data_IF_601164711502
#
_entry.id   IF_601164711502
#
_cell.length_a   1.000
_cell.length_b   1.000
_cell.length_c   1.000
_cell.angle_alpha   90.00
_cell.angle_beta   90.00
_cell.angle_gamma   90.00
#
_symmetry.space_group_name_H-M   'P 1'
#
loop_
_entity.id
_entity.type
_entity.pdbx_description
1 polymer ?
#
# COMPACT_ATOMS: atom_id res chain seq x y z
N UNK A 1 13.92 7.05 -1.45
CA UNK A 1 12.78 8.07 -0.12
C UNK A 1 13.48 8.97 -0.27
N UNK A 2 12.35 10.06 -0.54
CA UNK A 2 12.56 11.46 0.01
C UNK A 2 11.92 12.11 0.70
N UNK A 3 11.49 12.96 1.48
CA UNK A 3 10.74 13.14 2.71
C UNK A 3 10.65 14.62 3.33
N UNK A 4 9.32 15.35 3.05
CA UNK A 4 9.54 17.21 3.71
C UNK A 4 8.98 17.08 5.36
N UNK A 5 9.60 17.02 6.58
CA UNK A 5 8.38 17.34 7.52
C UNK A 5 9.32 18.41 8.37
N UNK A 6 8.32 19.14 8.62
CA UNK A 6 8.42 20.37 9.23
C UNK A 6 9.11 21.69 8.36
N UNK A 7 9.57 21.38 7.09
CA UNK A 7 10.47 22.39 6.63
C UNK A 7 11.55 21.73 6.27
N UNK A 8 11.80 20.34 6.76
CA UNK A 8 13.34 20.02 6.61
C UNK A 8 13.43 18.97 6.17
N UNK A 9 14.05 18.26 4.54
CA UNK A 9 14.36 16.92 4.44
C UNK A 9 15.03 16.15 4.52
N UNK A 10 14.53 14.94 4.33
CA UNK A 10 15.11 13.71 4.97
C UNK A 10 15.16 12.90 3.76
N UNK A 11 16.45 11.95 3.62
CA UNK A 11 16.50 10.65 2.58
C UNK A 11 16.62 9.42 3.77
N UNK A 12 15.91 8.47 2.73
CA UNK A 12 16.21 7.34 3.40
C UNK A 12 15.81 6.23 2.05
N UNK A 13 15.90 4.98 2.35
CA UNK A 13 15.35 4.12 2.26
C UNK A 13 14.56 3.17 2.16
N UNK A 14 13.69 2.11 1.63
CA UNK A 14 12.92 1.19 1.93
C UNK A 14 12.80 -0.09 0.81
N UNK A 15 12.42 -0.64 1.39
CA UNK A 15 12.31 -2.22 1.17
C UNK A 15 11.10 -2.57 0.80
N UNK A 16 10.37 -3.08 -0.25
CA UNK A 16 8.99 -3.93 -0.46
C UNK A 16 9.37 -5.35 -0.37
N UNK A 17 8.75 -6.11 0.06
CA UNK A 17 8.99 -8.05 -0.06
C UNK A 17 7.65 -8.49 -0.52
N UNK A 18 7.39 -8.84 -1.54
CA UNK A 18 6.24 -8.99 -2.11
C UNK A 18 6.19 -11.35 -2.20
N UNK A 19 5.50 -11.75 -2.11
CA UNK A 19 5.31 -13.30 -1.55
C UNK A 19 4.27 -13.78 -2.01
N UNK A 20 3.89 -14.59 -2.92
CA UNK A 20 2.68 -15.61 -3.36
C UNK A 20 2.84 -16.88 -3.45
N UNK A 21 2.32 -18.11 -3.21
CA UNK A 21 1.83 -19.25 -3.64
C UNK A 21 0.81 -19.24 -4.53
N UNK A 22 0.39 -18.38 -4.50
CA UNK A 22 -1.14 -18.34 -5.40
C UNK A 22 -2.14 -18.59 -4.70
N UNK A 23 -2.16 -19.15 -3.07
CA UNK A 23 -3.42 -19.26 -2.62
C UNK A 23 -2.94 -18.10 -1.13
N UNK A 24 -1.68 -18.30 -1.06
CA UNK A 24 -1.32 -17.15 0.66
C UNK A 24 -0.25 -16.03 -0.16
N UNK A 25 -0.25 -15.17 0.46
CA UNK A 25 0.42 -14.08 0.46
C UNK A 25 1.22 -13.79 2.01
N UNK A 26 2.70 -13.10 1.69
CA UNK A 26 3.32 -12.06 2.49
C UNK A 26 3.56 -10.96 1.96
N UNK A 27 3.52 -9.44 2.52
CA UNK A 27 3.96 -8.44 2.23
C UNK A 27 5.02 -7.81 3.24
N UNK A 28 5.93 -7.69 3.09
CA UNK A 28 6.98 -6.89 4.03
C UNK A 28 7.14 -5.28 3.78
N UNK A 29 7.11 -4.33 4.04
CA UNK A 29 7.45 -2.43 4.26
C UNK A 29 8.41 -2.50 5.26
N UNK A 30 10.03 -2.68 4.65
CA UNK A 30 10.95 -1.66 5.79
C UNK A 30 11.38 -0.33 5.41
N UNK A 31 11.16 0.78 5.81
CA UNK A 31 11.50 1.59 5.74
C UNK A 31 12.58 2.08 6.61
N UNK A 32 13.43 3.15 6.18
CA UNK A 32 14.95 3.71 7.02
C UNK A 32 14.99 4.66 6.34
N UNK A 33 16.28 5.27 7.50
CA UNK A 33 17.05 6.89 7.15
C UNK A 33 18.36 6.91 8.21
N UNK A 34 19.65 6.65 7.17
CA UNK A 34 20.71 6.22 8.05
C UNK A 34 21.14 4.85 8.21
N UNK A 35 20.93 5.10 9.73
CA UNK A 35 21.33 3.45 10.97
C UNK A 35 19.65 3.20 11.29
N UNK A 36 19.03 3.62 11.66
CA UNK A 36 17.47 3.64 11.62
C UNK A 36 16.56 3.03 10.72
N UNK A 37 15.95 1.65 11.62
CA UNK A 37 14.55 1.63 10.60
C UNK A 37 13.65 2.74 11.06
N UNK A 38 12.51 3.44 10.20
CA UNK A 38 11.53 4.25 10.81
C UNK A 38 10.27 3.50 10.97
N UNK A 39 9.72 2.48 10.32
CA UNK A 39 8.91 2.06 9.90
C UNK A 39 9.01 0.81 9.17
N UNK A 40 7.98 -0.52 10.31
CA UNK A 40 8.31 -1.98 9.51
C UNK A 40 6.92 -1.94 9.57
N UNK A 41 6.34 -2.67 8.36
CA UNK A 41 5.22 -2.70 7.75
C UNK A 41 4.60 -4.60 7.45
N UNK A 42 4.12 -5.28 8.37
CA UNK A 42 3.94 -6.64 7.30
C UNK A 42 2.17 -6.95 7.30
N UNK A 43 1.56 -7.37 6.11
CA UNK A 43 0.74 -7.58 5.58
C UNK A 43 0.58 -9.16 5.27
N UNK A 44 -0.43 -9.99 5.79
CA UNK A 44 -0.28 -11.55 5.56
C UNK A 44 -1.73 -12.00 5.20
N UNK A 45 -2.03 -12.67 4.12
CA UNK A 45 -3.64 -13.32 4.41
C UNK A 45 -3.51 -14.78 3.02
N UNK A 46 -4.65 -14.25 2.59
CA UNK A 46 -4.99 -15.34 1.54
C UNK A 46 -5.25 -14.67 0.16
N UNK A 47 -4.93 -15.07 -1.02
CA UNK A 47 -5.55 -15.01 -2.15
C UNK A 47 -7.12 -16.18 -2.95
N UNK A 48 -7.74 -15.27 -2.72
CA UNK A 48 -9.15 -15.54 -3.09
C UNK A 48 -9.95 -15.04 -4.16
N UNK A 49 -11.62 -15.07 -4.02
CA UNK A 49 -12.11 -14.70 -5.36
C UNK A 49 -12.49 -13.01 -5.26
N UNK A 50 -11.68 -12.93 -4.26
CA UNK A 50 -11.89 -10.88 -3.77
C UNK A 50 -10.29 -10.85 -4.71
N UNK A 51 -9.85 -11.39 -4.85
CA UNK A 51 -8.20 -11.04 -4.69
C UNK A 51 -7.67 -11.40 -3.30
N UNK A 52 -6.34 -9.60 -2.64
CA UNK A 52 -5.55 -10.02 -2.15
C UNK A 52 -6.61 -9.99 -0.72
N UNK A 53 -6.58 -10.62 0.05
CA UNK A 53 -7.56 -10.72 1.28
C UNK A 53 -6.13 -10.77 2.65
N UNK A 54 -6.33 -9.91 3.67
CA UNK A 54 -5.29 -9.69 4.45
C UNK A 54 -6.23 -10.73 5.38
N UNK A 55 -5.45 -11.27 6.29
CA UNK A 55 -5.42 -11.75 7.76
C UNK A 55 -5.25 -11.05 9.01
N UNK A 56 -3.91 -10.32 9.18
CA UNK A 56 -3.32 -9.88 9.50
C UNK A 56 -2.43 -9.06 9.33
N UNK A 57 -2.60 -7.47 9.51
CA UNK A 57 -1.61 -5.82 8.87
C UNK A 57 -0.96 -6.11 10.36
N UNK A 58 0.55 -5.89 10.37
CA UNK A 58 1.23 -5.25 11.60
C UNK A 58 1.81 -4.05 11.24
N UNK A 59 2.27 -3.37 12.36
CA UNK A 59 2.47 -1.93 11.73
C UNK A 59 3.36 -1.64 12.93
N UNK A 60 4.96 -1.61 12.66
CA UNK A 60 6.14 -0.79 14.05
C UNK A 60 6.22 0.36 13.48
N UNK A 61 5.99 1.42 14.26
CA UNK A 61 6.64 2.54 14.09
C UNK A 61 8.17 2.63 15.06
N UNK A 62 8.98 3.67 14.23
CA UNK A 62 10.10 3.55 15.30
C UNK A 62 10.02 4.29 16.80
N UNK A 63 10.81 3.56 17.53
CA UNK A 63 10.39 3.38 19.32
C UNK A 63 8.72 3.48 19.83
N UNK A 64 7.95 2.70 19.14
CA UNK A 64 6.64 2.82 19.03
C UNK A 64 6.26 0.85 19.51
N UNK A 65 5.28 0.83 20.29
CA UNK A 65 4.68 -1.08 20.11
C UNK A 65 4.48 -1.39 18.73
N UNK A 66 4.25 -2.42 18.10
CA UNK A 66 3.88 -2.89 17.10
C UNK A 66 2.18 -2.73 17.51
N UNK A 67 1.43 -2.42 16.40
CA UNK A 67 -0.12 -2.39 16.51
C UNK A 67 -0.39 -3.69 15.01
N UNK A 68 -0.95 -4.27 16.01
CA UNK A 68 -1.91 -5.66 15.06
C UNK A 68 -3.15 -5.14 15.02
N UNK A 69 -3.76 -5.19 13.49
CA UNK A 69 -5.32 -5.28 12.94
C UNK A 69 -5.08 -6.55 12.28
N UNK A 70 -6.60 -7.60 13.02
CA UNK A 70 -6.87 -8.80 12.03
C UNK A 70 -8.03 -8.61 12.08
N UNK A 71 -8.61 -9.62 10.90
CA UNK A 71 -9.68 -9.56 9.75
C UNK A 71 -9.75 -11.14 10.17
N UNK A 72 -10.94 -11.23 10.93
CA UNK A 72 -11.64 -12.29 11.57
C UNK A 72 -12.82 -12.55 11.16
N UNK A 73 -12.68 -13.66 9.89
CA UNK A 73 -13.41 -14.27 9.02
C UNK A 73 -14.55 -14.84 9.71
N UNK A 74 -14.38 -15.36 10.55
CA UNK A 74 -15.37 -16.50 11.78
C UNK A 74 -16.08 -15.83 12.52
N UNK A 75 -15.32 -14.49 12.28
CA UNK A 75 -16.65 -14.19 13.49
C UNK A 75 -17.10 -12.29 12.46
N UNK A 76 -16.94 -12.26 11.02
CA UNK A 76 -17.24 -11.46 10.31
C UNK A 76 -16.85 -9.97 11.00
N UNK A 77 -15.66 -9.93 11.57
CA UNK A 77 -15.32 -8.77 11.97
C UNK A 77 -13.91 -8.09 11.94
N UNK A 78 -13.63 -7.12 11.98
CA UNK A 78 -12.11 -6.31 11.69
C UNK A 78 -11.87 -5.80 13.37
N UNK A 79 -10.62 -6.28 14.03
CA UNK A 79 -10.41 -5.56 15.32
C UNK A 79 -9.27 -5.63 15.39
N UNK A 80 -8.14 -4.29 16.43
CA UNK A 80 -7.21 -3.97 16.50
C UNK A 80 -7.04 -4.08 17.82
N UNK A 81 -5.35 -3.91 17.84
CA UNK A 81 -4.76 -4.07 19.49
C UNK A 81 -4.44 -2.91 20.14
N UNK A 82 -4.69 -1.86 19.22
CA UNK A 82 -4.57 -0.61 19.86
C UNK A 82 -5.81 0.67 19.70
N UNK A 83 -7.35 -0.18 19.63
CA UNK A 83 -8.26 0.34 19.64
C UNK A 83 -9.24 -0.39 20.24
N UNK A 84 -10.23 0.22 20.56
CA UNK A 84 -11.60 -0.38 20.89
C UNK A 84 -12.64 -0.44 19.54
N UNK A 85 -11.91 -0.24 18.24
CA UNK A 85 -13.11 0.07 17.11
C UNK A 85 -13.34 -1.09 16.67
N UNK A 86 -14.72 -1.33 16.26
CA UNK A 86 -14.08 -3.06 15.25
C UNK A 86 -15.34 -2.47 14.13
N UNK A 87 -15.03 -3.32 13.30
CA UNK A 87 -15.86 -3.28 12.02
C UNK A 87 -16.23 -4.34 10.91
N UNK A 88 -17.30 -4.50 10.54
CA UNK A 88 -17.89 -5.22 9.95
C UNK A 88 -16.58 -5.67 8.52
N UNK A 89 -16.75 -6.90 8.56
CA UNK A 89 -16.00 -7.89 7.27
C UNK A 89 -16.66 -8.53 6.71
N UNK A 90 -17.25 -8.16 5.35
CA UNK A 90 -17.52 -8.93 3.96
C UNK A 90 -17.18 -9.57 3.27
N UNK A 91 -15.55 -8.94 2.84
CA UNK A 91 -14.55 -9.94 1.92
C UNK A 91 -14.74 -8.22 0.86
N UNK A 92 -13.33 -8.58 0.69
CA UNK A 92 -12.48 -7.53 -0.22
C UNK A 92 -12.34 -6.40 0.78
N UNK A 93 -12.21 -6.36 1.80
CA UNK A 93 -12.01 -5.57 2.43
C UNK A 93 -9.98 -5.57 2.39
N UNK A 94 -9.33 -3.91 2.89
CA UNK A 94 -7.90 -4.36 2.32
C UNK A 94 -7.13 -3.66 3.75
N UNK A 95 -5.88 -3.89 4.21
CA UNK A 95 -5.15 -3.23 4.79
C UNK A 95 -4.24 -1.94 3.90
N UNK A 96 -3.65 -1.26 4.94
CA UNK A 96 -3.20 -0.08 4.50
C UNK A 96 -1.78 -0.53 3.58
N UNK A 97 -1.73 -1.31 3.36
CA UNK A 97 -0.04 -1.70 2.73
C UNK A 97 -0.68 -2.95 1.80
N UNK A 98 -1.60 -3.73 1.59
CA UNK A 98 -2.08 -4.80 1.02
C UNK A 98 -2.63 -3.79 -0.27
N UNK A 99 -3.97 -2.46 0.30
CA UNK A 99 -4.26 -2.01 -0.88
C UNK A 99 -3.60 -1.56 -2.47
N UNK A 100 -2.34 -1.58 -2.11
CA UNK A 100 -1.27 -1.21 -3.38
C UNK A 100 -1.25 -1.93 -4.07
N UNK A 101 -0.84 -3.54 -3.27
CA UNK A 101 -0.77 -4.57 -3.90
C UNK A 101 -2.31 -5.36 -4.66
N UNK A 102 -3.55 -4.54 -4.27
CA UNK A 102 -4.85 -4.98 -4.72
C UNK A 102 -5.03 -4.39 -6.26
N UNK A 103 -4.47 -3.20 -6.16
CA UNK A 103 -4.66 -2.35 -7.66
C UNK A 103 -3.85 -2.61 -8.58
N UNK A 104 -2.58 -3.21 -7.86
CA UNK A 104 -2.04 -3.79 -9.06
C UNK A 104 -2.38 -4.95 -9.63
N UNK A 105 -3.22 -5.49 -8.85
CA UNK A 105 -3.35 -7.22 -9.20
C UNK A 105 -4.85 -6.60 -9.59
N UNK A 106 -5.24 -5.32 -9.74
CA UNK A 106 -6.82 -5.57 -10.64
C UNK A 106 -6.46 -4.92 -11.87
N UNK A 107 -5.65 -3.83 -12.23
CA UNK A 107 -4.71 -3.59 -13.34
C UNK A 107 -4.20 -4.79 -14.44
N UNK A 108 -3.22 -5.44 -13.71
CA UNK A 108 -2.90 -6.68 -14.00
C UNK A 108 -3.62 -7.71 -14.98
N UNK A 109 -4.78 -8.06 -13.82
CA UNK A 109 -5.80 -9.24 -14.46
C UNK A 109 -6.97 -8.43 -15.31
N UNK A 110 -7.58 -7.42 -15.09
CA UNK A 110 -8.54 -6.69 -15.82
C UNK A 110 -8.09 -4.93 -15.92
N UNK A 111 -7.08 -4.85 -17.29
CA UNK A 111 -6.71 -3.64 -17.12
C UNK A 111 -7.88 -2.70 -17.86
N UNK A 112 -8.78 -2.79 -18.55
CA UNK A 112 -10.33 -2.27 -18.57
C UNK A 112 -10.38 -1.62 -17.41
N UNK A 113 -10.33 -1.75 -16.28
CA UNK A 113 -11.01 -0.87 -15.34
C UNK A 113 -10.16 0.19 -14.57
N UNK A 114 -8.75 0.27 -15.86
CA UNK A 114 -7.89 1.31 -15.68
C UNK A 114 -8.04 2.15 -16.63
N UNK A 115 -9.02 3.17 -16.30
CA UNK A 115 -9.43 4.62 -17.59
C UNK A 115 -9.17 5.84 -16.97
N UNK A 116 -8.86 6.67 -17.42
CA UNK A 116 -8.77 7.69 -16.39
C UNK A 116 -10.44 8.78 -15.94
N UNK A 117 -10.27 8.83 -14.65
CA UNK A 117 -11.58 9.51 -14.26
C UNK A 117 -12.76 8.19 -13.54
N UNK A 118 -12.22 6.60 -14.14
CA UNK A 118 -12.27 5.62 -12.95
C UNK A 118 -12.14 6.01 -11.58
N UNK A 119 -12.76 4.91 -10.64
CA UNK A 119 -13.11 5.13 -9.53
C UNK A 119 -13.35 3.60 -8.57
N UNK A 120 -12.46 3.40 -8.01
CA UNK A 120 -12.65 2.03 -7.83
C UNK A 120 -12.42 2.36 -5.45
N UNK A 121 -13.89 1.93 -5.02
CA UNK A 121 -14.03 2.64 -3.73
C UNK A 121 -13.17 0.81 -3.05
N UNK A 122 -12.40 0.65 -2.04
CA UNK A 122 -11.94 0.03 -1.27
C UNK A 122 -12.12 0.01 0.75
N UNK A 123 -12.75 -0.80 1.52
CA UNK A 123 -12.66 -0.43 2.44
C UNK A 123 -11.28 -0.67 3.34
N UNK A 124 -10.78 -0.08 3.60
CA UNK A 124 -9.25 0.07 3.77
C UNK A 124 -9.00 -0.34 6.08
N UNK A 125 -8.37 -0.95 6.36
CA UNK A 125 -7.87 -0.79 7.75
C UNK A 125 -6.86 -0.34 7.89
N UNK A 126 -6.57 0.75 8.84
CA UNK A 126 -4.83 1.18 9.39
C UNK A 126 -4.98 0.86 10.52
N UNK A 127 -4.40 0.91 11.46
CA UNK A 127 -3.81 0.66 13.17
C UNK A 127 -4.70 0.75 14.26
N UNK A 128 -5.62 1.62 13.74
CA UNK A 128 -6.88 1.83 14.80
C UNK A 128 -8.26 1.74 14.73
N UNK A 129 -8.10 2.33 13.13
CA UNK A 129 -9.63 2.45 12.00
C UNK A 129 -9.58 1.37 10.84
N UNK A 130 -10.57 2.17 10.34
CA UNK A 130 -11.14 1.67 8.75
C UNK A 130 -12.26 2.56 8.13
N UNK A 131 -11.71 2.90 6.81
CA UNK A 131 -12.69 3.72 6.65
C UNK A 131 -12.70 3.03 4.64
N UNK A 132 -13.78 3.90 3.72
CA UNK A 132 -13.88 3.60 2.32
C UNK A 132 -12.88 4.25 1.64
N UNK A 133 -11.73 3.92 1.03
CA UNK A 133 -10.90 4.74 0.69
C UNK A 133 -11.65 4.73 -1.22
N UNK A 134 -11.54 5.82 -1.58
CA UNK A 134 -11.79 6.51 -2.87
C UNK A 134 -10.51 6.60 -3.82
N UNK A 135 -10.10 5.36 -4.44
CA UNK A 135 -9.18 5.72 -5.12
C UNK A 135 -9.64 6.01 -6.71
N UNK A 136 -9.21 6.94 -7.28
CA UNK A 136 -8.90 7.20 -8.29
C UNK A 136 -8.26 7.68 -9.40
N UNK A 137 -8.63 6.99 -10.54
CA UNK A 137 -7.27 6.98 -11.98
C UNK A 137 -7.51 8.15 -12.21
N UNK A 138 -6.38 8.91 -12.57
CA UNK A 138 -6.07 10.00 -12.94
C UNK A 138 -6.04 9.65 -14.47
N UNK A 139 -5.18 8.35 -14.62
CA UNK A 139 -4.68 8.24 -16.34
C UNK A 139 -3.56 8.04 -16.57
N UNK A 140 -2.79 7.04 -17.87
CA UNK A 140 -1.41 6.88 -17.93
C UNK A 140 -0.44 8.74 -18.33
N UNK A 141 0.26 8.60 -17.74
CA UNK A 141 1.46 9.49 -17.90
C UNK A 141 2.96 8.74 -17.95
N UNK A 142 4.11 9.29 -18.14
CA UNK A 142 5.05 9.13 -18.36
C UNK A 142 6.46 9.90 -17.44
N UNK A 143 6.41 9.13 -16.64
CA UNK A 143 7.56 9.83 -15.18
C UNK A 143 9.19 8.58 -15.38
N UNK A 144 10.05 9.75 -14.84
CA UNK A 144 11.42 9.17 -14.64
C UNK A 144 11.49 9.01 -13.43
N UNK A 145 11.89 7.53 -13.89
CA UNK A 145 12.13 6.15 -12.33
C UNK A 145 13.61 5.80 -12.66
N UNK A 146 14.37 6.00 -11.56
CA UNK A 146 15.96 5.45 -11.61
C UNK A 146 16.79 6.24 -12.64
N UNK A 147 16.22 7.28 -13.53
CA UNK A 147 16.52 7.64 -14.89
C UNK A 147 16.07 7.30 -15.80
N UNK A 148 14.98 6.44 -16.04
CA UNK A 148 14.52 6.06 -16.85
C UNK A 148 13.09 6.50 -17.40
N UNK A 149 12.84 6.82 -18.13
CA UNK A 149 11.12 7.11 -18.64
C UNK A 149 10.63 5.90 -18.44
N UNK A 150 9.15 5.93 -17.83
CA UNK A 150 8.55 4.77 -17.76
C UNK A 150 6.99 5.26 -17.71
N UNK A 151 6.48 4.49 -18.53
CA UNK A 151 4.82 4.73 -18.63
C UNK A 151 4.11 4.33 -17.37
N UNK A 152 3.34 4.77 -16.72
CA UNK A 152 2.82 4.87 -15.52
C UNK A 152 1.09 4.78 -15.46
N UNK A 153 0.49 3.98 -14.67
CA UNK A 153 -1.16 4.50 -14.32
C UNK A 153 -1.22 4.99 -12.97
N UNK A 154 -1.32 6.62 -13.38
CA UNK A 154 -1.56 7.44 -11.97
C UNK A 154 -2.80 7.03 -11.00
N UNK A 155 -3.02 6.79 -10.23
CA UNK A 155 -3.92 6.60 -8.84
C UNK A 155 -3.95 7.40 -7.75
N UNK A 156 -4.74 8.19 -7.68
CA UNK A 156 -4.97 9.01 -5.71
C UNK A 156 -6.43 8.17 -5.41
N UNK A 157 -6.18 8.44 -3.81
CA UNK A 157 -6.68 8.41 -2.75
C UNK A 157 -7.24 9.77 -3.20
N UNK A 158 -8.66 10.06 -3.00
CA UNK A 158 -9.36 11.49 -3.07
C UNK A 158 -9.50 11.26 -1.24
N UNK A 159 -8.84 12.11 -0.73
CA UNK A 159 -9.35 12.86 0.72
C UNK A 159 -11.09 13.19 0.41
N UNK A 160 -11.44 13.12 1.47
CA UNK A 160 -12.56 13.59 2.12
C UNK A 160 -12.41 14.94 1.94
N UNK A 161 -13.66 16.14 1.50
CA UNK A 161 -13.60 17.47 1.12
C UNK A 161 -13.83 17.66 2.79
N UNK A 162 -12.60 18.60 3.38
CA UNK A 162 -12.62 19.06 4.82
C UNK A 162 -12.52 17.24 5.68
N UNK A 163 -11.83 16.57 5.47
CA UNK A 163 -11.06 15.70 6.61
C UNK A 163 -9.67 15.89 6.69
N UNK A 164 -9.58 15.65 7.63
CA UNK A 164 -7.31 15.42 7.78
C UNK A 164 -6.83 14.27 7.72
N UNK A 165 -7.55 13.43 6.86
CA UNK A 165 -6.69 12.45 6.05
C UNK A 165 -5.41 12.84 5.23
N UNK A 166 -4.52 11.85 5.12
CA UNK A 166 -3.19 11.96 4.30
C UNK A 166 -3.98 11.96 2.45
N UNK A 167 -3.23 12.64 1.96
CA UNK A 167 -3.20 12.28 0.23
C UNK A 167 -2.52 11.17 -0.09
N UNK A 168 -3.05 10.05 -1.07
CA UNK A 168 -1.74 9.25 -1.42
C UNK A 168 -1.61 8.96 -2.94
N UNK A 169 -0.94 9.16 -3.33
CA UNK A 169 -0.27 8.78 -4.82
C UNK A 169 0.16 7.53 -5.27
N UNK A 170 -0.12 6.57 -6.35
CA UNK A 170 0.32 5.47 -6.91
C UNK A 170 0.44 5.47 -7.76
N UNK A 171 2.12 5.34 -8.59
CA UNK A 171 1.91 5.09 -9.78
C UNK A 171 2.32 3.62 -10.20
N UNK A 172 1.72 3.08 -10.84
CA UNK A 172 1.47 1.87 -11.28
C UNK A 172 2.31 1.45 -12.61
N UNK A 173 3.07 0.73 -13.36
CA UNK A 173 4.05 0.22 -14.39
C UNK A 173 3.36 -1.12 -14.87
N UNK A 174 2.38 -1.04 -15.91
CA UNK A 174 2.30 -1.98 -16.67
C UNK A 174 3.35 -2.91 -17.08
N UNK A 175 4.47 -1.96 -17.33
CA UNK A 175 5.99 -2.98 -18.28
C UNK A 175 6.43 -3.53 -16.78
N UNK A 176 6.37 -3.07 -15.70
CA UNK A 176 6.98 -3.79 -14.70
C UNK A 176 5.59 -5.07 -13.58
N UNK A 177 4.84 -5.63 -14.78
CA UNK A 177 3.71 -6.54 -13.67
C UNK A 177 3.03 -6.12 -13.48
N UNK A 178 2.82 -4.34 -13.22
CA UNK A 178 2.10 -3.58 -12.61
C UNK A 178 2.41 -3.31 -11.34
N UNK A 179 3.39 -3.17 -11.23
CA UNK A 179 4.10 -3.31 -9.54
C UNK A 179 4.26 -1.76 -9.28
N UNK A 180 4.00 -1.42 -8.20
CA UNK A 180 4.08 0.15 -7.80
C UNK A 180 5.59 0.52 -8.25
N UNK A 181 5.78 1.83 -8.67
CA UNK A 181 7.57 2.42 -9.47
C UNK A 181 7.09 3.86 -8.50
N UNK A 182 6.70 4.35 -8.04
CA UNK A 182 6.32 5.16 -6.93
C UNK A 182 5.18 5.45 -5.97
N UNK A 183 5.08 6.20 -4.86
CA UNK A 183 4.27 6.23 -4.17
C UNK A 183 4.71 7.65 -3.46
N UNK A 184 3.39 7.87 -3.11
CA UNK A 184 3.80 9.38 -2.48
C UNK A 184 2.41 9.99 -1.53
N UNK A 185 2.72 10.34 -0.24
CA UNK A 185 2.37 10.38 0.91
C UNK A 185 2.39 12.00 1.27
N UNK A 186 1.20 12.45 1.50
CA UNK A 186 0.71 13.75 1.10
C UNK A 186 0.25 14.23 2.78
N UNK A 187 0.88 14.99 3.66
CA UNK A 187 -0.27 14.90 5.27
C UNK A 187 -0.64 16.36 4.58
N UNK A 188 -1.62 16.82 5.47
CA UNK A 188 -2.72 18.09 5.65
C UNK A 188 -1.82 19.12 5.96
N UNK A 189 -0.65 19.10 6.26
CA UNK A 189 -0.08 20.69 6.49
C UNK A 189 1.04 20.30 5.34
N UNK A 190 1.14 19.37 4.45
CA UNK A 190 2.04 19.55 3.10
C UNK A 190 3.18 19.07 3.06
N UNK A 191 3.09 18.59 4.33
CA UNK A 191 4.30 17.43 4.69
C UNK A 191 4.02 16.24 3.82
N UNK A 192 5.29 15.35 3.33
CA UNK A 192 5.31 14.13 2.49
C UNK A 192 6.58 13.47 2.65
N UNK A 193 6.42 12.18 1.81
CA UNK A 193 6.92 11.21 1.45
C UNK A 193 6.83 10.63 0.06
N UNK A 194 8.02 10.74 -0.36
CA UNK A 194 8.06 10.10 -1.85
C UNK A 194 8.63 9.44 -1.80
N UNK A 195 8.38 8.13 -2.57
CA UNK A 195 9.04 6.67 -2.76
C UNK A 195 9.47 6.55 -3.81
N UNK A 196 10.57 6.59 -4.46
CA UNK A 196 10.68 5.86 -5.76
C UNK A 196 11.46 4.70 -6.01
N UNK A 197 11.18 4.06 -7.08
CA UNK A 197 11.43 2.08 -7.64
C UNK A 197 13.07 3.01 -8.19
N UNK A 198 14.36 2.44 -6.67
CA UNK A 198 15.40 2.10 -6.86
C UNK A 198 15.96 0.66 -8.08
N UNK A 199 15.73 0.13 -7.58
CA UNK A 199 15.47 -1.44 -7.63
C UNK A 199 14.68 -2.71 -7.64
N UNK A 200 14.44 -3.35 -8.57
CA UNK A 200 13.32 -4.49 -8.73
C UNK A 200 14.24 -5.77 -8.83
N UNK A 201 14.11 -6.44 -7.91
CA UNK A 201 14.61 -7.95 -7.91
C UNK A 201 13.78 -8.87 -7.94
N UNK A 202 13.61 -10.51 -8.88
CA UNK A 202 12.68 -11.46 -8.63
C UNK A 202 13.39 -11.99 -7.74
N UNK A 203 12.34 -12.47 -6.86
CA UNK A 203 13.38 -13.67 -5.57
C UNK A 203 12.89 -14.89 -6.18
N UNK A 204 13.94 -15.76 -6.92
CA UNK A 204 14.28 -16.71 -7.41
C UNK A 204 13.28 -17.84 -6.31
N UNK A 205 12.71 -19.09 -6.83
CA UNK A 205 12.00 -19.44 -6.05
C UNK A 205 12.60 -20.85 -5.27
N UNK A 206 13.98 -20.79 -5.05
CA UNK A 206 14.86 -22.16 -4.90
C UNK A 206 15.40 -21.51 -3.63
N UNK A 207 14.45 -21.95 -2.50
CA UNK A 207 14.90 -22.26 -1.37
C UNK A 207 13.64 -22.96 -0.59
N UNK A 208 12.64 -23.96 -1.53
CA UNK A 208 11.77 -24.66 -0.53
C UNK A 208 11.46 -26.16 -1.03
N UNK A 209 12.69 -27.03 -0.57
CA UNK A 209 12.93 -28.41 -0.58
C UNK A 209 13.06 -29.05 0.86
#
# INVERSE_FOLDING_TARGET
MEALNKGQNYHGSGKITWHTDGGSYTMNLEAGALFFTVLDVKSEGEINGFGISPITFTQKRFRKQPTITTFHRELNQIVFSDSNNSYPLSGGEQDRSSVVWQLASIGRGDSSQFAPGAVIDMFVAGPKDAETWRMQVIGEEQISVNGDNTDVWHVIRIPLAGSHEQRLDIWLAPQQEWYPVKLRFTETDGDYTDMSLSKLKRLDTAAAN
#
